data_IF_307437942663
#
_entry.id   IF_307437942663
#
_cell.length_a   1.000
_cell.length_b   1.000
_cell.length_c   1.000
_cell.angle_alpha   90.00
_cell.angle_beta   90.00
_cell.angle_gamma   90.00
#
_symmetry.space_group_name_H-M   'P 1'
#
loop_
_entity.id
_entity.type
_entity.pdbx_description
1 polymer ?
#
# COMPACT_ATOMS: atom_id res chain seq x y z
N UNK A 1 5.50 -10.88 0.73
CA UNK A 1 6.01 -9.69 1.04
C UNK A 1 7.41 -9.20 0.67
N UNK A 2 8.54 -9.40 1.34
CA UNK A 2 9.72 -8.92 0.88
C UNK A 2 9.69 -9.15 -0.90
N UNK A 3 10.03 -9.82 -1.55
CA UNK A 3 9.58 -10.26 -2.79
C UNK A 3 8.66 -8.95 -3.46
N UNK A 4 7.66 -8.60 -2.98
CA UNK A 4 7.02 -6.62 -3.30
C UNK A 4 7.76 -6.18 -3.02
N UNK A 5 8.14 -5.93 -1.94
CA UNK A 5 9.00 -4.70 -1.76
C UNK A 5 10.57 -4.15 -2.43
N UNK A 6 10.77 -5.51 -2.80
CA UNK A 6 12.20 -5.45 -2.95
C UNK A 6 12.35 -4.53 -4.80
N UNK A 7 10.91 -4.90 -5.51
CA UNK A 7 11.00 -4.69 -6.70
C UNK A 7 11.96 -5.85 -8.09
N UNK A 8 12.47 -6.30 -7.12
CA UNK A 8 12.85 -7.44 -8.22
C UNK A 8 12.05 -8.66 -8.57
N UNK A 9 12.95 -9.83 -9.29
CA UNK A 9 12.26 -10.87 -9.91
C UNK A 9 11.65 -11.68 -8.53
N UNK A 10 10.37 -12.56 -9.18
CA UNK A 10 9.89 -13.18 -8.16
C UNK A 10 9.50 -14.89 -8.44
N UNK A 11 10.60 -15.57 -8.01
CA UNK A 11 10.24 -17.11 -8.17
C UNK A 11 10.11 -17.99 -7.26
N UNK A 12 9.12 -19.34 -7.87
CA UNK A 12 8.78 -19.93 -6.97
C UNK A 12 9.29 -21.39 -6.93
N UNK A 13 9.20 -22.10 -6.40
CA UNK A 13 10.60 -23.54 -6.63
C UNK A 13 9.33 -24.46 -5.68
N UNK A 14 8.69 -24.30 -4.99
CA UNK A 14 7.54 -25.29 -4.69
C UNK A 14 7.40 -26.20 -5.04
N UNK A 15 6.77 -27.67 -4.50
CA UNK A 15 6.54 -28.65 -5.35
C UNK A 15 5.19 -28.47 -6.38
N UNK A 16 5.03 -29.10 -7.29
CA UNK A 16 3.66 -29.04 -8.07
C UNK A 16 2.68 -29.70 -7.27
N UNK A 17 2.02 -28.58 -6.80
CA UNK A 17 0.54 -28.70 -6.11
C UNK A 17 0.78 -28.20 -4.57
N UNK A 18 1.97 -28.10 -4.30
CA UNK A 18 2.06 -27.47 -2.71
C UNK A 18 2.37 -26.06 -2.57
N UNK A 19 2.40 -25.53 -3.77
CA UNK A 19 2.47 -23.59 -3.47
C UNK A 19 0.93 -23.19 -2.95
N UNK A 20 1.43 -22.28 -1.78
CA UNK A 20 0.93 -21.60 -0.87
C UNK A 20 0.40 -20.39 -2.02
N UNK A 21 -1.22 -20.54 -2.43
CA UNK A 21 -2.08 -19.57 -3.39
C UNK A 21 -1.88 -17.99 -2.77
N UNK A 22 -2.18 -18.53 -1.25
CA UNK A 22 -2.46 -16.76 -0.43
C UNK A 22 -1.11 -16.05 -0.23
N UNK A 23 -0.11 -16.81 -0.43
CA UNK A 23 1.38 -16.08 -0.17
C UNK A 23 1.75 -15.38 -1.70
N UNK A 24 0.71 -15.66 -3.15
CA UNK A 24 1.46 -15.20 -4.65
C UNK A 24 0.22 -14.25 -5.03
N UNK A 25 -1.31 -14.96 -4.82
CA UNK A 25 -2.14 -14.18 -4.96
C UNK A 25 -1.95 -12.44 -4.70
N UNK A 26 -1.42 -12.15 -3.39
CA UNK A 26 -1.33 -10.38 -3.29
C UNK A 26 0.07 -9.64 -4.10
N UNK A 27 0.67 -11.22 -5.22
CA UNK A 27 1.35 -10.35 -5.68
C UNK A 27 1.21 -10.10 -7.31
N UNK A 28 0.47 -10.39 -7.70
CA UNK A 28 0.19 -10.79 -8.94
C UNK A 28 -1.35 -10.51 -9.46
N UNK A 29 -1.53 -9.87 -10.71
CA UNK A 29 -2.84 -10.05 -11.05
C UNK A 29 -2.98 -11.26 -11.91
N UNK A 30 -4.81 -11.45 -11.86
CA UNK A 30 -4.90 -12.56 -12.71
C UNK A 30 -4.77 -13.07 -14.15
N UNK A 31 -3.99 -12.05 -14.91
CA UNK A 31 -3.37 -12.47 -16.05
C UNK A 31 -2.23 -12.65 -15.97
N UNK A 32 -1.60 -13.12 -14.38
CA UNK A 32 -0.23 -13.17 -14.29
C UNK A 32 0.76 -12.50 -14.47
N UNK A 33 0.38 -11.15 -14.35
CA UNK A 33 0.86 -10.27 -14.37
C UNK A 33 1.66 -9.78 -12.88
N UNK A 34 3.00 -10.04 -12.42
CA UNK A 34 3.52 -9.46 -11.08
C UNK A 34 3.74 -7.87 -11.40
N UNK A 35 2.79 -7.73 -9.95
CA UNK A 35 3.01 -6.50 -9.37
C UNK A 35 4.33 -5.97 -8.76
N UNK A 36 4.83 -5.17 -9.40
CA UNK A 36 6.35 -4.69 -8.53
C UNK A 36 6.25 -2.69 -8.41
N UNK A 37 6.89 -2.69 -7.30
CA UNK A 37 7.62 -0.80 -7.32
C UNK A 37 7.90 -0.69 -8.99
N UNK A 38 8.41 0.75 -8.74
CA UNK A 38 9.09 1.06 -10.01
C UNK A 38 10.41 1.31 -9.81
N UNK A 39 10.71 1.53 -8.48
CA UNK A 39 12.05 1.51 -7.80
C UNK A 39 12.57 0.38 -6.75
N UNK A 40 13.63 -0.11 -6.82
CA UNK A 40 14.00 -0.92 -6.12
C UNK A 40 13.95 -0.75 -4.21
N UNK A 41 13.61 -1.74 -4.20
CA UNK A 41 13.57 -1.97 -2.62
C UNK A 41 15.26 -1.49 -1.66
N UNK A 42 15.04 -0.36 -0.80
CA UNK A 42 16.38 0.05 -0.23
C UNK A 42 16.35 -0.02 0.82
N UNK A 43 17.23 0.10 2.05
CA UNK A 43 17.24 0.76 3.52
C UNK A 43 16.70 2.18 3.54
N UNK A 44 15.88 2.54 4.21
CA UNK A 44 16.11 3.84 4.56
C UNK A 44 17.09 3.98 5.55
N UNK A 45 16.56 5.82 5.08
CA UNK A 45 18.34 5.89 5.78
C UNK A 45 18.44 5.89 6.83
N UNK A 46 17.42 6.51 8.10
CA UNK A 46 17.79 6.57 9.00
C UNK A 46 18.43 4.99 9.65
N UNK A 47 18.20 3.85 9.40
CA UNK A 47 18.23 2.78 9.47
C UNK A 47 19.76 2.39 8.34
N UNK A 48 20.13 3.23 7.70
CA UNK A 48 21.56 2.62 6.83
C UNK A 48 22.61 1.97 7.42
N UNK A 49 23.12 2.66 8.82
CA UNK A 49 24.11 2.47 9.33
C UNK A 49 24.11 1.81 10.67
N UNK A 50 22.77 1.26 10.58
CA UNK A 50 22.72 0.24 11.93
C UNK A 50 22.80 -1.06 11.67
N UNK A 51 22.94 -1.57 12.27
CA UNK A 51 22.89 -3.33 12.03
C UNK A 51 21.83 -3.67 12.81
N UNK A 52 20.25 -3.75 12.27
CA UNK A 52 18.90 -4.22 12.86
C UNK A 52 19.21 -5.81 13.61
N UNK A 53 20.11 -6.58 12.80
CA UNK A 53 20.35 -8.22 13.41
C UNK A 53 21.23 -8.07 15.14
N UNK A 54 21.96 -6.99 15.63
CA UNK A 54 22.68 -6.64 16.62
C UNK A 54 21.95 -5.61 17.50
N UNK A 55 21.14 -4.35 16.61
CA UNK A 55 20.62 -3.47 17.74
C UNK A 55 19.05 -3.46 17.09
N UNK A 56 18.36 -3.40 18.25
CA UNK A 56 17.27 -3.76 18.70
C UNK A 56 16.00 -2.33 17.65
N UNK A 57 16.05 -2.28 17.12
CA UNK A 57 15.31 -1.56 15.46
C UNK A 57 15.44 -2.49 14.52
N UNK A 58 13.98 -1.99 13.94
CA UNK A 58 13.39 -2.48 12.73
C UNK A 58 14.13 -2.27 11.63
N UNK A 59 14.48 -3.52 10.88
CA UNK A 59 14.87 -2.79 8.96
C UNK A 59 13.71 -2.48 8.69
N UNK A 60 13.74 -0.90 8.21
CA UNK A 60 12.95 -0.58 6.98
C UNK A 60 13.77 -0.79 5.37
N UNK A 61 12.45 -0.56 4.84
CA UNK A 61 12.71 -1.03 3.63
C UNK A 61 11.93 0.22 2.72
N UNK A 62 12.58 0.78 1.77
CA UNK A 62 11.57 1.84 0.75
C UNK A 62 11.47 1.09 -0.38
N UNK A 63 10.60 2.01 -0.76
CA UNK A 63 10.37 2.04 -2.65
C UNK A 63 9.56 3.00 -3.02
N UNK A 64 9.17 3.01 -4.75
CA UNK A 64 8.34 3.72 -4.74
C UNK A 64 7.27 3.01 -5.85
N UNK A 65 5.84 3.61 -6.54
CA UNK A 65 5.50 3.42 -7.55
C UNK A 65 4.43 4.53 -7.86
N UNK A 66 4.64 5.44 -9.39
CA UNK A 66 4.34 6.36 -9.33
C UNK A 66 4.40 7.24 -8.59
N UNK A 67 3.84 7.90 -7.88
CA UNK A 67 3.98 9.11 -7.03
C UNK A 67 3.38 8.28 -5.26
N UNK A 68 2.96 7.36 -5.32
CA UNK A 68 2.89 6.64 -3.85
C UNK A 68 4.48 6.36 -3.64
N UNK A 69 4.49 6.32 -2.39
CA UNK A 69 5.50 5.54 -1.26
C UNK A 69 5.36 4.20 -0.70
N UNK A 70 6.12 3.66 -0.95
CA UNK A 70 6.31 1.93 0.12
C UNK A 70 6.92 2.14 1.18
N UNK A 71 6.95 1.15 2.33
CA UNK A 71 7.73 1.07 3.14
C UNK A 71 7.32 -0.32 3.87
N UNK A 72 8.21 -1.10 4.15
CA UNK A 72 8.01 -2.29 4.46
C UNK A 72 9.37 -2.41 5.53
N UNK A 73 8.56 -2.74 7.15
CA UNK A 73 9.42 -3.02 8.22
C UNK A 73 9.70 -4.36 8.88
N UNK A 74 10.70 -4.58 8.80
CA UNK A 74 10.88 -6.31 9.46
C UNK A 74 11.60 -6.39 10.82
N UNK A 75 11.20 -7.12 11.69
CA UNK A 75 12.05 -7.78 12.94
C UNK A 75 13.16 -8.96 12.68
N UNK A 76 14.61 -8.36 12.63
CA UNK A 76 15.27 -9.38 12.43
C UNK A 76 16.68 -9.31 13.40
N UNK A 77 15.99 -8.47 14.46
CA UNK A 77 16.80 -8.68 16.06
C UNK A 77 17.01 -10.17 16.51
N UNK A 78 17.70 -10.63 17.28
CA UNK A 78 18.06 -12.16 17.77
C UNK A 78 16.92 -12.36 18.44
N UNK A 79 16.96 -11.14 19.34
CA UNK A 79 15.30 -11.35 20.56
C UNK A 79 14.50 -11.31 20.04
N UNK A 80 13.51 -12.07 21.20
CA UNK A 80 11.94 -12.03 20.44
C UNK A 80 10.78 -11.03 20.89
N UNK A 81 11.44 -9.83 21.60
CA UNK A 81 10.63 -8.65 22.15
C UNK A 81 10.29 -8.08 20.78
N UNK A 82 9.22 -7.49 20.93
CA UNK A 82 8.46 -6.87 19.61
C UNK A 82 9.53 -5.38 19.87
N UNK A 83 9.52 -4.81 18.70
CA UNK A 83 10.33 -3.41 18.02
C UNK A 83 9.25 -2.70 18.04
N UNK A 84 9.83 -1.62 18.50
CA UNK A 84 9.14 -0.24 18.33
C UNK A 84 9.73 0.58 16.85
N UNK A 85 8.83 1.27 15.97
CA UNK A 85 9.50 1.89 14.39
C UNK A 85 8.57 2.91 14.29
N UNK A 86 9.36 3.65 13.18
CA UNK A 86 8.36 4.81 13.18
C UNK A 86 8.58 5.09 11.40
N UNK A 87 7.41 5.78 11.05
CA UNK A 87 7.65 5.77 9.34
C UNK A 87 7.49 7.87 9.19
N UNK A 88 8.84 8.14 9.00
CA UNK A 88 8.26 9.32 8.73
C UNK A 88 8.41 9.50 7.00
N UNK A 89 7.41 10.45 6.34
CA UNK A 89 7.38 10.96 4.85
C UNK A 89 8.84 11.22 4.30
N UNK A 90 9.61 11.45 5.25
CA UNK A 90 11.28 11.71 4.80
C UNK A 90 12.05 10.36 4.48
N UNK A 91 11.64 9.43 5.44
CA UNK A 91 12.24 7.81 5.10
C UNK A 91 12.12 7.62 3.78
N UNK A 92 11.33 8.26 2.97
CA UNK A 92 10.90 7.64 1.35
C UNK A 92 11.18 9.07 0.57
N UNK A 93 12.42 8.25 -0.47
CA UNK A 93 12.95 9.19 -1.03
C UNK A 93 11.80 10.06 -2.24
N UNK A 94 11.90 10.91 -2.48
CA UNK A 94 11.03 11.75 -3.46
C UNK A 94 9.80 11.56 -3.65
N UNK A 95 9.06 11.66 -2.44
CA UNK A 95 8.09 12.31 -1.83
C UNK A 95 8.03 13.77 -2.22
N UNK A 96 6.73 14.40 -2.96
CA UNK A 96 7.03 15.68 -2.84
C UNK A 96 5.55 16.51 -2.48
N UNK A 97 4.90 16.03 -2.06
CA UNK A 97 3.67 16.50 -1.49
C UNK A 97 3.44 16.76 -0.04
N UNK A 98 2.94 17.48 0.19
CA UNK A 98 2.25 18.37 2.05
C UNK A 98 1.94 17.37 2.38
N UNK A 99 1.19 16.13 2.63
CA UNK A 99 0.26 15.37 3.20
C UNK A 99 -0.40 13.98 2.21
N UNK A 100 0.37 13.30 3.24
CA UNK A 100 -0.09 11.70 2.36
C UNK A 100 -1.11 10.80 3.36
N UNK A 101 -1.94 9.92 2.75
CA UNK A 101 -2.74 8.90 3.64
C UNK A 101 -1.25 7.64 3.56
N UNK A 102 -1.83 7.18 4.97
CA UNK A 102 -0.73 6.03 5.14
C UNK A 102 -1.62 4.77 5.63
N UNK A 103 -1.46 3.95 4.26
CA UNK A 103 -2.15 2.65 4.38
C UNK A 103 -1.70 1.86 5.47
N UNK A 104 -1.29 0.69 5.97
CA UNK A 104 -1.13 0.13 7.00
C UNK A 104 -1.69 -1.86 6.58
N UNK A 105 -1.20 -2.13 5.05
CA UNK A 105 -1.70 -3.31 4.72
C UNK A 105 -2.30 -4.53 5.54
N UNK A 106 -1.94 -5.16 6.44
CA UNK A 106 -1.98 -5.78 7.67
C UNK A 106 -3.34 -5.83 8.17
N UNK A 107 -2.90 -4.81 8.99
CA UNK A 107 -3.78 -4.04 10.26
C UNK A 107 -5.23 -3.59 9.12
N UNK A 108 -5.30 -3.41 8.16
CA UNK A 108 -6.55 -2.81 7.23
C UNK A 108 -6.72 -1.01 7.39
N UNK A 109 -5.42 -0.68 8.20
CA UNK A 109 -5.97 0.64 8.90
C UNK A 109 -5.42 1.82 7.90
N UNK A 110 -5.78 3.22 8.11
CA UNK A 110 -4.99 4.33 7.67
C UNK A 110 -5.36 5.25 8.28
N UNK A 111 -4.15 6.25 8.20
CA UNK A 111 -4.01 7.34 8.80
C UNK A 111 -3.20 8.36 8.25
N UNK A 112 -3.75 9.81 8.36
CA UNK A 112 -2.67 11.25 7.29
C UNK A 112 -1.34 11.21 8.09
N UNK A 113 -0.92 11.44 7.34
CA UNK A 113 0.94 11.94 7.86
C UNK A 113 1.30 12.96 7.04
N UNK A 114 1.74 13.81 7.63
CA UNK A 114 2.74 15.25 7.72
C UNK A 114 4.08 15.13 7.62
N UNK A 115 4.83 16.58 7.58
CA UNK A 115 6.40 16.47 7.68
C UNK A 115 6.12 16.12 9.68
N UNK A 116 5.33 16.98 9.77
CA UNK A 116 5.27 16.98 11.64
C UNK A 116 6.03 16.08 12.48
N UNK A 117 4.78 14.87 12.25
CA UNK A 117 4.80 14.10 13.45
C UNK A 117 4.93 12.77 12.70
N UNK A 118 5.49 11.65 13.24
CA UNK A 118 6.14 10.46 12.70
C UNK A 118 5.21 9.26 12.77
N UNK A 119 4.14 8.64 11.67
CA UNK A 119 3.74 7.30 12.49
C UNK A 119 4.47 6.22 13.34
N UNK A 120 3.64 6.21 14.39
CA UNK A 120 4.50 4.55 15.16
C UNK A 120 3.74 3.28 15.13
N UNK A 121 4.63 2.50 15.14
CA UNK A 121 4.26 1.25 14.93
C UNK A 121 4.93 0.33 15.89
N UNK A 122 4.53 -0.79 16.00
CA UNK A 122 5.32 -2.05 16.39
C UNK A 122 5.07 -3.10 15.45
N UNK A 123 6.45 -4.28 15.21
CA UNK A 123 6.76 -4.66 14.51
C UNK A 123 7.29 -6.25 15.34
N UNK A 124 6.26 -7.03 15.42
CA UNK A 124 6.53 -8.39 15.76
C UNK A 124 7.56 -9.19 14.98
N UNK A 125 8.34 -9.93 15.95
CA UNK A 125 8.91 -10.89 15.09
C UNK A 125 8.36 -12.49 13.88
N UNK A 126 8.39 -11.82 12.55
CA UNK A 126 7.85 -12.98 11.72
C UNK A 126 6.06 -12.31 11.52
N UNK A 127 5.98 -11.19 11.39
CA UNK A 127 4.71 -9.84 11.62
C UNK A 127 5.42 -8.91 10.74
N UNK A 128 5.55 -8.87 9.49
CA UNK A 128 6.35 -7.84 9.09
C UNK A 128 5.43 -6.00 8.76
N UNK A 129 5.26 -5.52 8.78
CA UNK A 129 4.78 -4.42 8.57
C UNK A 129 4.80 -3.79 6.91
N UNK A 130 3.54 -3.65 6.48
CA UNK A 130 3.83 -2.39 4.92
C UNK A 130 3.07 -1.49 4.83
N UNK A 131 3.57 -0.34 3.97
CA UNK A 131 2.78 0.72 4.62
C UNK A 131 2.65 1.47 2.80
N UNK A 132 1.69 1.62 2.54
CA UNK A 132 1.70 2.59 0.81
C UNK A 132 1.05 4.07 1.84
N UNK A 133 1.68 5.03 1.14
CA UNK A 133 1.94 6.68 1.68
C UNK A 133 1.16 7.15 0.04
N UNK A 134 0.22 7.18 -0.27
CA UNK A 134 -0.70 7.88 -0.74
C UNK A 134 -0.85 9.07 -0.99
N UNK A 135 -0.61 10.23 -1.95
CA UNK A 135 -0.52 11.95 -1.77
C UNK A 135 -1.54 12.18 -1.85
N UNK A 136 -2.03 13.30 -1.19
CA UNK A 136 -3.48 13.87 -1.00
C UNK A 136 -3.72 14.65 -2.21
N UNK A 137 -4.63 14.56 -3.02
CA UNK A 137 -4.91 15.75 -4.03
C UNK A 137 -6.35 16.08 -4.64
N UNK A 138 -6.61 16.84 -4.19
CA UNK A 138 -8.12 17.57 -4.25
C UNK A 138 -8.44 16.62 -2.64
N UNK A 139 -8.03 17.02 -1.93
CA UNK A 139 -8.87 16.10 -0.84
C UNK A 139 -8.99 14.73 -0.85
N UNK A 140 -8.01 13.71 -1.78
CA UNK A 140 -8.21 12.59 -2.41
C UNK A 140 -6.71 11.89 -2.13
N UNK A 141 -6.53 10.72 -1.67
CA UNK A 141 -5.62 9.42 -1.56
C UNK A 141 -6.07 8.49 -2.32
N UNK A 142 -5.81 7.57 -3.30
CA UNK A 142 -5.98 6.36 -3.47
C UNK A 142 -4.87 5.32 -3.38
N UNK A 143 -4.77 4.11 -2.73
CA UNK A 143 -4.44 3.02 -2.59
C UNK A 143 -4.37 1.82 -3.12
N UNK A 144 -5.19 2.17 -3.61
CA UNK A 144 -5.43 0.95 -5.40
C UNK A 144 -6.29 -0.18 -4.81
N UNK A 145 -5.56 -1.16 -5.25
CA UNK A 145 -5.90 -2.35 -4.53
C UNK A 145 -5.64 -2.97 -3.67
N UNK A 146 -5.99 -2.65 -2.38
CA UNK A 146 -5.65 -2.97 -1.34
C UNK A 146 -5.53 -4.62 -0.82
N UNK A 147 -6.12 -5.73 -1.81
CA UNK A 147 -5.81 -7.00 -1.44
C UNK A 147 -4.53 -7.12 -2.09
N UNK A 148 -3.95 -6.28 -2.55
CA UNK A 148 -2.45 -6.57 -3.39
C UNK A 148 -1.08 -5.69 -2.08
N UNK A 149 -0.49 -6.26 -2.26
CA UNK A 149 1.28 -6.17 -1.37
C UNK A 149 1.42 -4.37 -1.62
N UNK A 150 1.50 -4.36 -3.51
CA UNK A 150 1.91 -3.14 -3.94
C UNK A 150 0.45 -2.31 -4.33
N UNK A 151 -0.03 -2.17 -3.75
CA UNK A 151 -1.43 -2.12 -3.91
C UNK A 151 -1.66 -0.72 -5.00
N UNK A 152 -0.73 0.28 -4.79
CA UNK A 152 -1.10 1.47 -6.07
C UNK A 152 -0.80 1.10 -7.06
N UNK A 153 0.19 -0.06 -7.52
CA UNK A 153 0.59 -0.11 -8.51
C UNK A 153 -0.38 -0.99 -9.59
N UNK A 154 -1.08 -1.36 -8.50
CA UNK A 154 -2.81 -1.64 -9.57
C UNK A 154 -4.02 -0.83 -9.97
N UNK A 155 -3.54 0.81 -9.91
CA UNK A 155 -3.77 2.01 -10.26
C UNK A 155 -3.34 1.86 -12.36
N UNK A 156 -4.25 1.45 -13.19
CA UNK A 156 -3.84 1.98 -14.37
C UNK A 156 -3.98 3.90 -14.97
N UNK A 157 -4.64 3.91 -14.40
CA UNK A 157 -4.83 5.97 -14.39
C UNK A 157 -5.85 5.87 -13.17
N UNK A 158 -5.47 7.40 -13.15
CA UNK A 158 -6.83 8.25 -12.55
C UNK A 158 -6.66 9.83 -12.47
N UNK A 159 -7.92 10.49 -12.61
CA UNK A 159 -8.41 11.66 -12.15
C UNK A 159 -9.37 12.28 -10.82
N UNK A 160 -8.87 13.00 -10.51
CA UNK A 160 -9.15 13.58 -9.37
C UNK A 160 -10.01 15.15 -9.44
N UNK A 161 -10.81 15.36 -9.24
CA UNK A 161 -11.69 16.63 -9.17
C UNK A 161 -12.33 16.85 -7.93
N UNK A 162 -12.87 17.97 -7.34
CA UNK A 162 -12.96 17.91 -6.20
C UNK A 162 -14.56 17.34 -5.97
N UNK A 163 -14.73 17.09 -6.65
CA UNK A 163 -16.89 16.84 -6.64
C UNK A 163 -16.50 15.25 -7.25
N UNK A 164 -15.60 14.78 -7.59
CA UNK A 164 -15.01 13.66 -8.33
C UNK A 164 -14.08 12.91 -8.38
N UNK A 165 -13.62 11.60 -8.42
CA UNK A 165 -12.75 10.98 -8.85
C UNK A 165 -13.18 9.76 -10.09
N UNK A 166 -12.46 9.54 -10.58
CA UNK A 166 -12.54 8.37 -11.45
C UNK A 166 -11.04 7.74 -11.75
N UNK A 167 -11.35 6.50 -11.42
CA UNK A 167 -9.90 5.02 -11.35
C UNK A 167 -10.19 3.98 -12.56
N UNK A 168 -9.41 3.96 -13.10
CA UNK A 168 -9.33 2.58 -13.57
C UNK A 168 -8.46 1.59 -13.34
N UNK A 169 -8.68 0.43 -12.84
CA UNK A 169 -7.97 -0.77 -12.38
C UNK A 169 -8.01 -1.94 -13.32
N UNK A 170 -6.92 -2.24 -13.60
CA UNK A 170 -6.82 -3.54 -14.27
C UNK A 170 -7.67 -4.70 -13.92
N UNK A 171 -8.01 -4.66 -13.22
CA UNK A 171 -9.00 -6.10 -12.49
C UNK A 171 -9.65 -5.77 -10.98
N UNK A 172 -11.02 -6.11 -11.21
CA UNK A 172 -11.61 -6.59 -9.58
C UNK A 172 -10.83 -6.54 -8.58
N UNK A 173 -11.56 -6.92 -7.53
CA UNK A 173 -10.89 -6.42 -5.76
C UNK A 173 -11.46 -5.39 -5.43
N UNK A 174 -10.82 -5.24 -4.03
CA UNK A 174 -11.22 -3.85 -3.52
C UNK A 174 -10.49 -3.06 -3.47
N UNK A 175 -10.62 -2.09 -4.11
CA UNK A 175 -10.02 -0.97 -4.31
C UNK A 175 -10.22 0.14 -2.55
N UNK A 176 -9.25 0.69 -2.59
CA UNK A 176 -8.87 1.47 -1.24
C UNK A 176 -8.71 2.86 -1.81
N UNK A 177 -8.89 4.02 -0.54
CA UNK A 177 -8.43 5.45 -0.82
C UNK A 177 -9.13 6.33 0.78
N UNK A 178 -8.53 7.19 0.71
CA UNK A 178 -8.65 8.35 1.97
C UNK A 178 -9.38 9.37 1.12
N UNK A 179 -9.88 10.13 1.76
CA UNK A 179 -10.58 11.04 1.51
C UNK A 179 -10.87 11.94 2.02
N UNK A 180 -10.48 13.52 2.63
CA UNK A 180 -10.85 14.90 3.65
C UNK A 180 -12.58 14.69 3.73
N UNK A 181 -13.16 14.64 2.32
CA UNK A 181 -14.64 14.87 2.03
C UNK A 181 -15.20 13.25 2.23
N UNK A 182 -16.24 13.29 3.01
CA UNK A 182 -17.14 11.74 2.86
C UNK A 182 -17.57 11.74 1.19
N UNK A 183 -17.24 10.21 0.78
CA UNK A 183 -17.87 9.95 -0.56
C UNK A 183 -19.31 10.02 0.10
N UNK A 184 -19.95 10.36 -1.18
CA UNK A 184 -21.79 10.15 -0.96
C UNK A 184 -22.15 8.69 -1.98
N UNK A 185 -21.76 8.41 -3.25
CA UNK A 185 -22.19 7.26 -4.08
C UNK A 185 -20.81 6.93 -4.95
N UNK A 186 -20.76 5.35 -5.12
CA UNK A 186 -19.29 4.77 -6.15
C UNK A 186 -20.65 4.22 -7.00
N UNK A 187 -19.83 3.94 -8.42
CA UNK A 187 -20.29 2.97 -9.50
C UNK A 187 -18.82 2.14 -9.81
N UNK A 188 -19.20 1.24 -10.48
CA UNK A 188 -18.13 0.14 -10.46
C UNK A 188 -18.43 0.03 -12.71
N UNK A 189 -17.66 0.90 -13.14
CA UNK A 189 -18.48 0.30 -14.57
C UNK A 189 -19.99 0.91 -14.80
N UNK A 190 -20.19 1.82 -14.11
CA UNK A 190 -21.79 2.47 -14.37
C UNK A 190 -22.71 1.38 -13.23
N UNK A 191 -22.14 0.77 -12.47
CA UNK A 191 -23.33 -0.04 -11.37
C UNK A 191 -22.78 0.53 -10.28
N UNK A 192 -23.88 1.28 -9.26
CA UNK A 192 -24.01 1.67 -7.99
C UNK A 192 -23.96 0.54 -7.57
N UNK A 193 -22.88 0.74 -6.35
CA UNK A 193 -21.93 0.26 -5.78
C UNK A 193 -21.63 0.51 -4.03
N UNK A 194 -21.88 -0.66 -3.31
CA UNK A 194 -21.60 0.24 -1.88
C UNK A 194 -19.74 0.83 -1.77
N UNK A 195 -19.70 1.73 -1.01
CA UNK A 195 -18.68 2.31 -0.28
C UNK A 195 -18.76 2.27 1.35
N UNK A 196 -17.24 1.43 1.95
CA UNK A 196 -17.26 1.18 3.15
C UNK A 196 -16.60 1.59 3.59
N UNK A 197 -16.72 2.76 4.74
CA UNK A 197 -15.80 3.35 5.91
C UNK A 197 -15.44 2.07 6.85
N UNK A 198 -14.48 2.03 6.56
CA UNK A 198 -12.93 1.44 7.62
C UNK A 198 -12.16 2.44 8.44
N UNK A 199 -11.21 1.60 9.04
CA UNK A 199 -10.42 2.35 10.26
C UNK A 199 -9.46 3.75 9.17
N UNK A 200 -10.14 4.36 9.37
CA UNK A 200 -8.90 5.75 8.66
C UNK A 200 -9.22 5.82 6.74
N UNK A 201 -10.41 5.05 6.48
CA UNK A 201 -10.45 4.91 4.68
C UNK A 201 -11.55 4.87 4.41
N UNK A 202 -11.59 4.82 2.90
CA UNK A 202 -12.72 3.71 2.65
C UNK A 202 -12.32 2.79 1.71
N UNK A 203 -13.45 1.70 1.34
CA UNK A 203 -13.48 0.83 0.54
C UNK A 203 -14.46 0.43 -0.01
N UNK A 204 -14.27 0.18 -1.44
CA UNK A 204 -15.36 -0.28 -2.66
C UNK A 204 -14.90 -1.55 -3.16
N UNK A 205 -15.86 -2.27 -3.03
CA UNK A 205 -15.71 -3.82 -3.30
C UNK A 205 -15.81 -3.51 -4.97
N UNK A 206 -14.66 -4.21 -5.92
CA UNK A 206 -14.99 -3.77 -7.68
C UNK A 206 -15.39 -5.26 -8.13
N UNK A 207 -16.01 -6.05 -7.61
CA UNK A 207 -16.04 -7.52 -8.00
C UNK A 207 -15.21 -8.11 -9.38
N UNK A 208 -15.22 -8.72 -10.06
CA UNK A 208 -14.55 -9.27 -10.55
C UNK A 208 -14.48 -9.16 -12.19
N UNK A 209 -13.61 -9.65 -12.91
CA UNK A 209 -13.53 -8.58 -14.35
C UNK A 209 -12.00 -7.72 -14.64
N UNK A 210 -11.82 -7.50 -15.43
CA UNK A 210 -10.82 -6.88 -16.18
C UNK A 210 -11.25 -5.42 -16.60
N UNK A 211 -10.17 -4.37 -16.37
CA UNK A 211 -10.51 -2.93 -17.10
C UNK A 211 -11.45 -2.23 -16.36
N UNK A 212 -11.78 -1.66 -15.18
CA UNK A 212 -12.79 -1.50 -14.42
C UNK A 212 -12.71 0.05 -14.41
N UNK A 213 -13.73 0.75 -14.37
CA UNK A 213 -14.07 1.67 -14.12
C UNK A 213 -14.65 1.83 -13.04
N UNK A 214 -13.49 2.83 -11.76
CA UNK A 214 -14.67 3.07 -10.70
C UNK A 214 -14.49 4.36 -10.61
N UNK A 215 -15.87 5.23 -10.49
CA UNK A 215 -16.32 6.51 -9.99
C UNK A 215 -16.93 6.66 -8.69
N UNK A 216 -16.22 7.88 -8.03
CA UNK A 216 -16.40 8.37 -6.50
C UNK A 216 -16.87 9.29 -6.79
N UNK A 217 -18.30 10.04 -6.04
CA UNK A 217 -18.29 11.59 -6.66
C UNK A 217 -18.95 11.54 -4.87
N UNK A 218 -18.53 13.00 -4.93
CA UNK A 218 -18.30 13.63 -3.60
C UNK A 218 -19.34 15.19 -3.79
N UNK A 219 -19.60 15.74 -2.15
CA UNK A 219 -20.39 16.92 -2.02
C UNK A 219 -19.65 18.19 -2.40
#
# INVERSE_FOLDING_TARGET
MLRAISGGPVYVSDRVGETNASALLPLILSDGRVLRADKPGVPTEDVLLVNPAETAVPLKIQSRTGDCGLLAAFHIHADAAPLEGELRLADITGLEDEAYAVYEHFGRTATTLTEEEPHRFTVERGKPRMFTAAPYRNGFAGFGLVDKYVSAAAVTWQNVQPDRAVILLPEGGTYGFASQTAPVSARVNGLQVEIRAEEGFYSIACGTGTGLLVEILFQ
#
